data_IF_063191853708
#
_entry.id   IF_063191853708
#
_cell.length_a   1.000
_cell.length_b   1.000
_cell.length_c   1.000
_cell.angle_alpha   90.00
_cell.angle_beta   90.00
_cell.angle_gamma   90.00
#
_symmetry.space_group_name_H-M   'P 1'
#
loop_
_entity.id
_entity.type
_entity.pdbx_description
1 polymer ?
#
# COMPACT_ATOMS: atom_id res chain seq x y z
N UNK A 1 -4.31 -9.60 4.48
CA UNK A 1 -5.69 -9.65 3.92
C UNK A 1 -5.80 -8.17 4.20
N UNK A 2 -6.64 -7.31 3.22
CA UNK A 2 -6.92 -5.73 3.21
C UNK A 2 -8.37 -5.65 3.90
N UNK A 3 -8.68 -4.94 4.40
CA UNK A 3 -10.14 -4.60 4.54
C UNK A 3 -10.45 -3.18 4.52
N UNK A 4 -11.35 -3.17 3.60
CA UNK A 4 -12.22 -1.93 3.32
C UNK A 4 -12.96 -1.49 4.31
N UNK A 5 -13.59 0.00 5.03
CA UNK A 5 -14.32 -0.33 5.62
C UNK A 5 -14.98 0.88 4.97
N UNK A 6 -16.52 1.41 4.86
CA UNK A 6 -16.95 2.59 4.03
C UNK A 6 -18.12 2.52 4.89
N UNK A 7 -17.95 3.59 6.02
CA UNK A 7 -18.74 4.22 7.51
C UNK A 7 -20.09 4.69 6.69
N UNK A 8 -20.33 5.40 5.79
CA UNK A 8 -21.45 6.17 5.49
C UNK A 8 -22.53 4.66 5.03
N UNK A 9 -22.46 4.05 4.69
CA UNK A 9 -22.81 2.70 3.81
C UNK A 9 -23.13 1.55 5.54
N UNK A 10 -22.38 1.69 6.45
CA UNK A 10 -21.70 0.59 7.46
C UNK A 10 -21.64 -0.82 6.92
N UNK A 11 -20.57 -0.55 6.00
CA UNK A 11 -20.51 -1.76 4.48
C UNK A 11 -18.94 -2.25 5.13
N UNK A 12 -18.77 -3.17 5.36
CA UNK A 12 -16.84 -4.23 4.92
C UNK A 12 -17.08 -4.66 4.25
N UNK A 13 -15.68 -5.05 3.74
CA UNK A 13 -15.07 -5.61 2.60
C UNK A 13 -13.71 -6.38 2.94
N UNK A 14 -13.93 -7.40 2.74
CA UNK A 14 -12.99 -8.48 3.02
C UNK A 14 -12.44 -9.47 1.49
N UNK A 15 -13.00 -9.56 0.80
CA UNK A 15 -12.71 -10.82 -0.44
C UNK A 15 -12.21 -9.35 -1.47
N UNK A 16 -11.06 -10.74 -1.88
CA UNK A 16 -10.35 -9.93 -2.80
C UNK A 16 -11.01 -9.00 -4.11
N UNK A 17 -11.79 -9.91 -4.57
CA UNK A 17 -13.19 -9.30 -6.21
C UNK A 17 -13.68 -7.87 -5.66
N UNK A 18 -14.29 -8.29 -4.03
CA UNK A 18 -15.61 -6.84 -3.94
C UNK A 18 -14.21 -5.78 -3.82
N UNK A 19 -13.62 -5.59 -3.06
CA UNK A 19 -12.41 -4.82 -2.68
C UNK A 19 -12.13 -3.85 -4.07
N UNK A 20 -11.30 -4.86 -5.29
CA UNK A 20 -11.29 -4.41 -6.29
C UNK A 20 -12.43 -3.89 -6.95
N UNK A 21 -13.56 -4.21 -7.00
CA UNK A 21 -14.62 -3.46 -7.81
C UNK A 21 -15.06 -2.39 -7.04
N UNK A 22 -15.00 -2.32 -5.88
CA UNK A 22 -15.84 -0.91 -5.00
C UNK A 22 -14.50 -0.13 -5.36
N UNK A 23 -13.11 -0.12 -5.30
CA UNK A 23 -11.91 0.70 -5.36
C UNK A 23 -11.89 0.94 -7.02
N UNK A 24 -12.16 0.37 -8.02
CA UNK A 24 -11.85 0.80 -9.31
C UNK A 24 -12.64 2.29 -9.74
N UNK A 25 -14.11 1.77 -9.58
CA UNK A 25 -14.07 4.11 -10.00
C UNK A 25 -13.50 5.22 -9.04
N UNK A 26 -12.76 4.68 -8.45
CA UNK A 26 -12.06 6.32 -7.71
C UNK A 26 -10.39 5.68 -8.29
N UNK A 27 -10.17 5.38 -9.00
CA UNK A 27 -8.79 5.24 -9.95
C UNK A 27 -7.99 3.95 -8.54
N UNK A 28 -8.37 3.69 -7.67
CA UNK A 28 -7.57 3.26 -6.47
C UNK A 28 -7.63 1.68 -6.82
N UNK A 29 -6.00 1.14 -7.60
CA UNK A 29 -5.99 -0.51 -7.64
C UNK A 29 -5.78 -1.20 -6.41
N UNK A 30 -6.10 -2.27 -6.63
CA UNK A 30 -5.93 -3.02 -5.18
C UNK A 30 -5.25 -4.77 -5.47
N UNK A 31 -4.29 -5.03 -5.32
CA UNK A 31 -3.82 -6.50 -5.11
C UNK A 31 -2.76 -7.24 -4.52
N UNK A 32 -3.05 -8.62 -4.32
CA UNK A 32 -2.12 -9.30 -3.21
C UNK A 32 -1.42 -10.70 -4.19
N UNK A 33 0.43 -9.70 -4.15
CA UNK A 33 0.56 -10.84 -4.14
C UNK A 33 1.29 -11.77 -2.83
N UNK A 34 1.69 -12.59 -3.84
CA UNK A 34 2.21 -14.08 -3.10
C UNK A 34 3.82 -13.80 -2.16
N UNK A 35 3.47 -13.59 -0.55
CA UNK A 35 4.91 -12.89 0.20
C UNK A 35 5.13 -13.86 1.14
N UNK A 36 4.54 -15.14 1.42
CA UNK A 36 5.09 -16.36 2.54
C UNK A 36 6.07 -17.23 1.45
N UNK A 37 7.11 -17.36 2.44
CA UNK A 37 7.92 -18.10 1.68
C UNK A 37 8.59 -17.72 0.49
N UNK A 38 8.77 -16.35 0.54
CA UNK A 38 9.46 -15.59 -0.76
C UNK A 38 11.07 -15.02 -0.15
N UNK A 39 10.65 -14.52 1.04
CA UNK A 39 11.72 -13.92 1.75
C UNK A 39 11.59 -14.26 3.43
N UNK A 40 12.87 -14.33 4.60
CA UNK A 40 13.01 -14.38 5.50
C UNK A 40 12.44 -12.98 6.25
N UNK A 41 11.80 -13.34 7.08
CA UNK A 41 11.46 -12.09 8.27
C UNK A 41 12.42 -10.87 8.58
N UNK A 42 13.71 -11.32 8.53
CA UNK A 42 14.79 -10.05 8.82
C UNK A 42 15.39 -9.89 7.45
N UNK A 43 14.68 -10.20 6.05
CA UNK A 43 15.45 -9.84 4.91
C UNK A 43 15.72 -8.42 4.95
N UNK A 44 16.60 -7.93 4.50
CA UNK A 44 17.43 -6.77 3.87
C UNK A 44 16.57 -6.06 2.68
N UNK A 45 16.28 -4.94 2.80
CA UNK A 45 15.56 -3.85 1.67
C UNK A 45 15.85 -4.38 0.71
N UNK A 46 17.36 -5.03 0.09
CA UNK A 46 17.94 -5.51 -1.03
C UNK A 46 17.34 -6.79 -1.38
N UNK A 47 17.12 -7.45 -0.42
CA UNK A 47 16.78 -9.06 -0.37
C UNK A 47 15.00 -8.63 -0.99
N UNK A 48 14.32 -7.93 -0.36
CA UNK A 48 12.74 -7.71 -0.97
C UNK A 48 12.80 -7.14 -2.30
N UNK A 49 13.57 -6.37 -2.47
CA UNK A 49 13.56 -6.04 -4.36
C UNK A 49 13.70 -6.71 -4.35
N UNK A 50 14.82 -7.46 -4.56
CA UNK A 50 15.44 -8.56 -5.23
C UNK A 50 14.14 -9.50 -5.47
N UNK A 51 13.71 -10.11 -4.71
CA UNK A 51 12.07 -10.74 -4.59
C UNK A 51 11.25 -10.72 -5.11
N UNK A 52 11.06 -9.48 -5.21
CA UNK A 52 9.43 -9.00 -5.82
C UNK A 52 9.88 -8.04 -7.07
N UNK A 53 11.34 -7.65 -7.44
CA UNK A 53 11.65 -7.24 -8.81
C UNK A 53 10.66 -7.85 -10.36
N UNK A 54 10.28 -9.10 -10.31
CA UNK A 54 9.16 -9.26 -11.68
C UNK A 54 8.34 -8.74 -11.35
N UNK A 55 7.47 -8.41 -10.14
CA UNK A 55 6.15 -7.76 -9.87
C UNK A 55 6.43 -6.11 -9.91
N UNK A 56 7.68 -5.39 -9.35
CA UNK A 56 7.70 -4.32 -9.54
C UNK A 56 7.80 -3.84 -11.00
N UNK A 57 8.47 -4.93 -12.03
CA UNK A 57 9.24 -4.52 -12.89
C UNK A 57 7.84 -4.06 -13.86
N UNK A 58 6.74 -5.07 -13.38
CA UNK A 58 5.18 -4.84 -14.23
C UNK A 58 4.87 -3.76 -13.95
N UNK A 59 4.86 -3.23 -12.73
CA UNK A 59 4.26 -1.94 -12.19
C UNK A 59 4.67 -0.97 -12.88
N UNK A 60 6.46 -0.62 -12.71
CA UNK A 60 6.78 0.23 -13.28
C UNK A 60 6.47 0.31 -15.22
N UNK A 61 6.52 -0.87 -16.15
CA UNK A 61 6.02 -0.77 -17.17
C UNK A 61 4.51 -0.25 -17.21
N UNK A 62 3.71 -0.43 -16.17
CA UNK A 62 2.84 -0.07 -16.40
C UNK A 62 1.90 1.18 -15.73
N UNK A 63 2.80 1.78 -14.84
CA UNK A 63 2.29 3.25 -14.14
C UNK A 63 3.48 3.69 -14.55
N UNK A 64 4.35 3.56 -14.94
CA UNK A 64 5.68 4.52 -15.65
C UNK A 64 6.53 5.05 -14.32
N UNK A 65 6.54 4.35 -13.60
CA UNK A 65 7.24 4.52 -12.26
C UNK A 65 8.89 4.18 -12.33
N UNK A 66 9.59 4.66 -11.71
CA UNK A 66 10.94 4.80 -12.14
C UNK A 66 11.76 4.14 -10.98
N UNK A 67 11.69 4.23 -9.71
CA UNK A 67 12.30 4.05 -8.26
C UNK A 67 11.15 3.37 -7.25
N UNK A 68 12.17 2.61 -6.68
CA UNK A 68 10.79 1.38 -6.05
C UNK A 68 11.83 1.38 -4.34
N UNK A 69 11.87 1.63 -3.36
CA UNK A 69 12.13 1.76 -1.99
C UNK A 69 11.68 1.03 -0.77
N UNK A 70 12.59 0.53 0.29
CA UNK A 70 11.74 -0.38 1.29
C UNK A 70 12.05 0.88 2.47
N UNK A 71 10.99 1.01 3.28
CA UNK A 71 11.07 1.47 4.56
C UNK A 71 10.44 0.79 5.35
N UNK A 72 10.79 0.48 6.94
CA UNK A 72 10.93 0.15 7.98
C UNK A 72 10.37 0.91 8.93
N UNK A 73 9.13 0.92 9.30
CA UNK A 73 8.11 1.78 10.49
C UNK A 73 7.92 1.02 11.81
N UNK A 74 9.11 0.59 12.62
CA UNK A 74 9.21 0.56 13.80
C UNK A 74 8.77 1.65 14.97
N UNK A 75 8.39 1.19 16.15
CA UNK A 75 8.26 2.36 17.31
C UNK A 75 9.60 2.61 17.80
N UNK A 76 10.48 1.75 17.41
CA UNK A 76 11.94 1.89 17.74
C UNK A 76 13.01 3.40 16.79
N UNK A 77 11.86 3.84 15.57
CA UNK A 77 12.76 4.50 14.63
C UNK A 77 12.67 6.29 15.35
N UNK A 78 14.22 6.35 15.61
CA UNK A 78 14.27 8.05 16.08
C UNK A 78 13.46 8.66 14.99
N UNK A 79 12.78 9.91 15.57
CA UNK A 79 12.10 10.74 15.13
C UNK A 79 10.47 10.46 14.56
N UNK A 80 9.70 8.81 14.94
CA UNK A 80 8.73 8.47 13.83
C UNK A 80 7.68 9.44 14.69
N UNK A 81 7.53 9.67 15.71
CA UNK A 81 6.44 10.72 15.71
C UNK A 81 6.32 11.90 14.60
N UNK A 82 7.31 12.58 14.26
CA UNK A 82 7.75 13.51 13.14
C UNK A 82 7.44 12.96 11.99
N UNK A 83 7.87 11.92 11.53
CA UNK A 83 6.90 11.36 10.56
C UNK A 83 5.83 11.19 10.12
N UNK A 84 5.12 10.23 11.21
CA UNK A 84 4.10 9.72 11.82
C UNK A 84 2.65 11.55 11.34
N UNK A 85 3.48 12.51 11.63
CA UNK A 85 2.61 13.62 12.07
C UNK A 85 2.73 14.03 10.75
N UNK A 86 3.35 14.11 9.62
CA UNK A 86 3.25 14.13 7.82
C UNK A 86 1.95 13.27 7.44
N UNK A 87 2.28 12.27 7.78
CA UNK A 87 1.17 11.28 6.84
C UNK A 87 -0.19 11.32 7.76
N UNK A 88 -0.51 12.02 8.88
CA UNK A 88 -1.72 12.11 9.61
C UNK A 88 -2.24 13.06 8.90
N UNK A 89 -1.90 14.39 8.23
CA UNK A 89 -2.73 15.40 7.87
C UNK A 89 -3.07 14.58 6.49
N UNK A 90 -4.76 15.21 5.58
CA UNK A 90 -4.86 15.01 4.60
C UNK A 90 -3.98 15.57 3.34
N UNK A 91 -3.55 14.99 2.18
CA UNK A 91 -3.03 15.58 1.55
C UNK A 91 -3.20 14.94 0.23
N UNK A 92 -2.63 15.42 -0.75
CA UNK A 92 -2.61 14.77 -2.32
C UNK A 92 -1.19 15.25 -2.84
N UNK A 93 -1.02 13.98 -4.04
CA UNK A 93 0.24 13.93 -4.83
C UNK A 93 -0.21 14.22 -6.39
N UNK A 94 0.98 14.81 -7.18
CA UNK A 94 0.93 14.98 -8.27
C UNK A 94 0.55 13.56 -8.89
N UNK A 95 1.40 12.61 -8.79
CA UNK A 95 1.91 11.51 -8.87
C UNK A 95 1.24 10.56 -8.07
N UNK A 96 1.02 9.12 -8.44
CA UNK A 96 0.61 8.28 -7.73
C UNK A 96 1.24 7.96 -6.36
N UNK A 97 0.81 7.66 -5.13
CA UNK A 97 1.47 6.88 -4.39
C UNK A 97 0.95 4.99 -4.33
N UNK A 98 2.01 4.24 -4.63
CA UNK A 98 2.01 3.05 -4.06
C UNK A 98 2.22 2.21 -3.29
N UNK A 99 1.89 1.32 -2.52
CA UNK A 99 2.14 0.56 -1.81
C UNK A 99 2.49 -0.57 -1.76
N UNK A 100 3.25 -1.39 -1.34
CA UNK A 100 3.27 -3.02 -1.33
C UNK A 100 3.68 -2.74 0.20
N UNK A 101 2.84 -3.63 1.14
CA UNK A 101 2.97 -4.21 2.19
C UNK A 101 3.51 -5.67 2.54
N UNK A 102 4.65 -5.59 2.91
CA UNK A 102 5.47 -6.90 2.82
C UNK A 102 5.24 -7.64 4.69
N UNK A 103 5.34 -6.78 5.38
CA UNK A 103 5.44 -7.18 6.69
C UNK A 103 4.55 -6.23 7.58
N UNK A 104 3.82 -6.15 8.34
CA UNK A 104 3.15 -5.63 9.47
C UNK A 104 1.86 -5.47 9.02
N UNK A 105 1.43 -3.57 9.09
CA UNK A 105 -0.11 -3.85 8.74
C UNK A 105 -0.21 -1.76 8.35
N UNK A 106 -0.75 -1.44 7.07
CA UNK A 106 -1.18 -0.04 7.23
C UNK A 106 -2.53 0.59 7.20
N UNK A 107 -2.47 1.44 7.49
CA UNK A 107 -4.26 1.80 7.53
C UNK A 107 -4.23 3.19 6.58
N UNK A 108 -4.67 3.56 5.50
CA UNK A 108 -5.21 4.37 4.66
C UNK A 108 -6.51 5.01 4.45
N UNK A 109 -6.50 6.18 5.11
CA UNK A 109 -7.77 7.15 4.85
C UNK A 109 -8.08 7.82 3.41
N UNK A 110 -8.82 7.13 2.45
CA UNK A 110 -8.76 7.66 1.44
C UNK A 110 -10.04 9.07 1.21
N UNK A 111 -9.98 9.78 0.64
CA UNK A 111 -11.25 10.65 0.38
C UNK A 111 -11.07 11.05 -0.81
N UNK A 112 -12.07 10.45 -2.15
CA UNK A 112 -12.14 10.31 -3.04
C UNK A 112 -13.13 11.47 -3.77
N UNK A 113 -12.28 11.89 -4.76
CA UNK A 113 -13.29 13.27 -5.33
C UNK A 113 -14.73 12.91 -6.03
N UNK A 114 -14.83 11.73 -6.46
CA UNK A 114 -16.35 10.79 -6.51
C UNK A 114 -16.63 10.15 -5.14
N UNK A 115 -17.73 10.32 -4.12
CA UNK A 115 -17.95 10.16 -3.31
C UNK A 115 -19.03 8.49 -3.66
N UNK A 116 -19.81 7.88 -3.03
CA UNK A 116 -20.39 7.05 -2.67
C UNK A 116 -21.12 7.93 -1.45
#
# INVERSE_FOLDING_TARGET
>A
MATVRIPEQNRTLTEKAEIRAFLAPFGIEYDRWTVSGRIDRDASSEEILRAYDPEIQELNRRGGYITADVIDVTPDVPGLQAMLDRFNKEHTHAEDEVRFIVKGRGLFFIHPDTHP
#
